data_IF_026161155064
#
_entry.id   IF_026161155064
#
_cell.length_a   1.000
_cell.length_b   1.000
_cell.length_c   1.000
_cell.angle_alpha   90.00
_cell.angle_beta   90.00
_cell.angle_gamma   90.00
#
_symmetry.space_group_name_H-M   'P 1'
#
loop_
_entity.id
_entity.type
_entity.pdbx_description
1 polymer ?
#
# COMPACT_ATOMS: atom_id res chain seq x y z
N UNK A 1 -11.33 -13.61 25.16
CA UNK A 1 -10.89 -12.59 24.75
C UNK A 1 -11.37 -11.12 26.08
N UNK A 2 -10.31 -10.43 26.82
CA UNK A 2 -10.40 -9.40 27.48
C UNK A 2 -10.85 -8.21 26.95
N UNK A 3 -11.58 -7.12 26.92
CA UNK A 3 -11.74 -6.12 26.38
C UNK A 3 -12.06 -4.97 27.54
N UNK A 4 -11.09 -4.32 27.60
CA UNK A 4 -11.32 -3.35 28.40
C UNK A 4 -11.31 -1.75 27.94
N UNK A 5 -12.67 -1.14 28.42
CA UNK A 5 -13.19 0.19 27.94
C UNK A 5 -12.52 0.97 28.95
N UNK A 6 -11.57 2.46 28.67
CA UNK A 6 -11.76 3.61 29.42
C UNK A 6 -11.35 4.50 28.25
N UNK A 7 -11.50 5.78 28.93
CA UNK A 7 -11.34 7.02 28.42
C UNK A 7 -9.78 7.56 28.85
N UNK A 8 -8.95 6.84 27.78
CA UNK A 8 -7.45 7.18 28.27
C UNK A 8 -7.43 8.88 27.78
N UNK A 9 -7.89 9.83 27.05
CA UNK A 9 -7.20 11.05 26.43
C UNK A 9 -8.67 11.88 26.47
N UNK A 10 -8.30 13.05 26.56
CA UNK A 10 -9.36 13.94 26.16
C UNK A 10 -10.13 14.44 24.40
N UNK A 11 -10.90 14.63 24.91
CA UNK A 11 -11.68 14.93 23.49
C UNK A 11 -11.03 15.95 22.30
N UNK A 12 -10.22 15.67 20.82
CA UNK A 12 -9.88 17.02 20.24
C UNK A 12 -10.80 18.29 20.06
N UNK A 13 -12.05 17.91 20.14
CA UNK A 13 -13.16 19.14 20.63
C UNK A 13 -12.56 19.90 21.71
N UNK A 14 -12.54 18.99 22.81
CA UNK A 14 -12.00 20.00 24.15
C UNK A 14 -11.32 20.71 23.71
N UNK A 15 -10.08 20.78 22.93
CA UNK A 15 -8.77 21.45 22.46
C UNK A 15 -9.16 22.78 22.45
N UNK A 16 -8.36 23.40 22.58
CA UNK A 16 -8.43 24.95 22.31
C UNK A 16 -7.61 25.47 20.64
N UNK A 17 -7.22 23.83 20.02
CA UNK A 17 -6.80 24.50 18.38
C UNK A 17 -6.61 22.80 18.52
N UNK A 18 -6.67 22.47 16.96
CA UNK A 18 -6.74 21.04 16.44
C UNK A 18 -6.44 21.39 14.78
N UNK A 19 -5.81 20.52 14.09
CA UNK A 19 -5.48 20.55 12.98
C UNK A 19 -5.39 18.71 12.53
N UNK A 20 -6.50 18.74 11.31
CA UNK A 20 -5.91 17.23 10.50
C UNK A 20 -5.14 17.61 9.55
N UNK A 21 -4.85 16.88 9.04
CA UNK A 21 -4.37 16.68 7.31
C UNK A 21 -4.64 15.36 6.68
N UNK A 22 -5.07 15.61 5.49
CA UNK A 22 -5.60 14.17 4.43
C UNK A 22 -4.75 14.17 2.93
N UNK A 23 -4.11 13.31 2.91
CA UNK A 23 -3.68 13.31 1.75
C UNK A 23 -4.64 12.87 0.94
N UNK A 24 -4.66 13.60 -0.71
CA UNK A 24 -5.40 12.99 -1.69
C UNK A 24 -5.27 12.00 -3.00
N UNK A 25 -6.09 11.05 -3.26
CA UNK A 25 -5.95 9.93 -3.74
C UNK A 25 -4.61 9.93 -4.37
N UNK A 26 -4.54 10.58 -5.51
CA UNK A 26 -3.60 10.93 -6.03
C UNK A 26 -2.06 11.73 -5.48
N UNK A 27 -1.74 11.74 -4.15
CA UNK A 27 -0.77 11.99 -3.09
C UNK A 27 0.20 10.67 -3.71
N UNK A 28 1.80 11.23 -3.99
CA UNK A 28 2.79 9.96 -4.02
C UNK A 28 2.03 9.10 -2.96
N UNK A 29 2.57 9.54 -1.87
CA UNK A 29 2.13 8.49 -0.66
C UNK A 29 0.90 7.93 -0.06
N UNK A 30 0.15 8.75 -0.66
CA UNK A 30 -1.20 7.53 -0.60
C UNK A 30 -0.95 6.29 -1.83
N UNK A 31 -0.46 6.78 -3.18
CA UNK A 31 -0.34 5.56 -4.05
C UNK A 31 0.54 4.81 -3.61
N UNK A 32 1.79 5.21 -3.09
CA UNK A 32 2.64 3.82 -2.64
C UNK A 32 1.76 3.41 -1.88
N UNK A 33 0.97 3.61 -0.77
CA UNK A 33 -0.03 2.67 0.16
C UNK A 33 -0.98 2.19 -0.27
N UNK A 34 -1.92 2.39 -1.39
CA UNK A 34 -2.43 1.71 -2.47
C UNK A 34 -2.07 0.73 -3.28
N UNK A 35 -1.08 0.80 -3.53
CA UNK A 35 -0.02 0.05 -4.43
C UNK A 35 0.47 -1.28 -3.31
N UNK A 36 0.73 -0.60 -2.05
CA UNK A 36 1.43 -2.00 -1.28
C UNK A 36 0.16 -2.80 -0.78
N UNK A 37 -0.97 -2.02 -0.50
CA UNK A 37 -2.28 -3.03 -0.60
C UNK A 37 -2.59 -3.66 -1.31
N UNK A 38 -2.95 -3.09 -2.57
CA UNK A 38 -3.17 -4.00 -3.36
C UNK A 38 -2.22 -4.94 -4.26
N UNK A 39 -1.59 -5.29 -4.06
CA UNK A 39 0.27 -6.02 -4.28
C UNK A 39 -0.30 -6.94 -3.58
N UNK A 40 -0.52 -6.92 -1.72
CA UNK A 40 -0.55 -7.59 -0.55
C UNK A 40 -1.79 -9.01 -0.86
N UNK A 41 -2.76 -8.16 -1.45
CA UNK A 41 -4.40 -8.67 -1.62
C UNK A 41 -3.53 -9.75 -2.55
N UNK A 42 -3.54 -9.18 -3.90
CA UNK A 42 -3.16 -10.43 -5.07
C UNK A 42 -1.92 -10.81 -4.99
N UNK A 43 -0.85 -10.79 -3.97
CA UNK A 43 -0.05 -11.95 -3.53
C UNK A 43 -0.62 -12.91 -3.05
N UNK A 44 -1.33 -12.58 -1.71
CA UNK A 44 -2.13 -13.46 -1.06
C UNK A 44 -3.25 -14.67 -1.47
N UNK A 45 -3.56 -13.78 -2.75
CA UNK A 45 -4.32 -14.16 -3.78
C UNK A 45 -4.24 -15.44 -4.39
N UNK A 46 -2.84 -15.30 -5.02
CA UNK A 46 -2.17 -16.05 -5.94
C UNK A 46 -1.50 -16.86 -5.06
N UNK A 47 -0.85 -16.77 -3.73
CA UNK A 47 -0.09 -18.11 -3.22
C UNK A 47 -1.18 -18.88 -3.00
N UNK A 48 -2.45 -18.64 -2.09
CA UNK A 48 -3.77 -19.82 -1.80
C UNK A 48 -3.86 -20.38 -2.96
N UNK A 49 -4.04 -20.03 -4.27
CA UNK A 49 -4.46 -20.93 -5.43
C UNK A 49 -3.23 -21.56 -5.47
N UNK A 50 -2.09 -21.08 -5.72
CA UNK A 50 -0.82 -21.93 -5.92
C UNK A 50 -0.20 -23.04 -5.35
N UNK A 51 -0.08 -22.57 -3.44
CA UNK A 51 0.02 -23.11 -2.51
C UNK A 51 -0.98 -23.56 -1.64
N UNK A 52 -1.72 -23.49 -1.15
CA UNK A 52 -3.18 -23.73 -0.70
C UNK A 52 -2.83 -22.85 0.83
N UNK A 53 -1.71 -21.93 0.46
CA UNK A 53 -1.40 -21.28 1.71
C UNK A 53 -0.81 -19.87 1.76
N UNK A 54 -0.75 -18.90 2.29
CA UNK A 54 0.35 -17.65 2.25
C UNK A 54 1.30 -17.55 3.15
N UNK A 55 2.09 -17.53 2.17
CA UNK A 55 3.56 -17.65 3.01
C UNK A 55 3.95 -16.03 3.37
N UNK A 56 4.61 -15.68 4.43
CA UNK A 56 4.27 -14.50 5.49
C UNK A 56 5.42 -13.69 4.33
N UNK A 57 4.96 -12.73 4.48
CA UNK A 57 5.05 -11.48 3.73
C UNK A 57 4.92 -9.78 3.93
N UNK A 58 5.70 -9.09 3.52
CA UNK A 58 5.40 -7.80 3.88
C UNK A 58 5.89 -7.06 2.65
N UNK A 59 4.99 -6.25 2.56
CA UNK A 59 4.68 -5.22 1.32
C UNK A 59 4.73 -3.73 1.84
N UNK A 60 5.43 -3.20 2.82
CA UNK A 60 5.53 -1.92 3.83
C UNK A 60 6.13 -0.81 3.22
N UNK A 61 7.33 -1.10 1.75
CA UNK A 61 8.28 -0.56 1.46
C UNK A 61 7.93 -0.18 -0.40
N UNK A 62 7.20 0.63 -0.35
CA UNK A 62 7.25 1.53 -1.98
C UNK A 62 8.19 2.08 -2.19
N UNK A 63 8.52 2.75 -3.36
CA UNK A 63 9.54 3.49 -4.32
C UNK A 63 8.78 4.35 -5.55
N UNK A 64 7.79 5.20 -5.43
CA UNK A 64 7.37 6.00 -6.35
C UNK A 64 8.63 6.73 -7.20
N UNK A 65 9.21 5.91 -7.75
CA UNK A 65 9.85 6.99 -8.84
C UNK A 65 9.19 7.76 -10.29
N UNK A 66 9.34 9.10 -10.34
CA UNK A 66 8.60 10.02 -11.45
C UNK A 66 10.02 9.31 -12.08
N UNK A 67 9.47 9.28 -13.47
CA UNK A 67 10.27 9.59 -14.52
C UNK A 67 10.45 10.75 -14.98
N UNK A 68 11.26 11.68 -14.56
CA UNK A 68 11.48 13.06 -15.19
C UNK A 68 10.96 13.71 -16.19
N UNK A 69 10.12 14.88 -16.02
CA UNK A 69 9.16 15.32 -17.55
C UNK A 69 8.97 14.30 -18.39
N UNK A 70 7.56 13.85 -18.31
CA UNK A 70 6.40 12.89 -18.63
C UNK A 70 5.75 12.00 -18.19
N UNK A 71 4.55 12.00 -19.11
CA UNK A 71 3.00 11.36 -18.56
C UNK A 71 2.98 10.22 -17.64
N UNK A 72 2.43 10.31 -16.70
CA UNK A 72 2.48 9.10 -15.50
C UNK A 72 1.54 8.33 -16.06
N UNK A 73 1.76 6.87 -16.69
CA UNK A 73 1.06 5.85 -17.02
C UNK A 73 0.86 4.88 -15.84
N UNK A 74 0.17 5.20 -15.11
CA UNK A 74 -0.02 3.74 -14.01
C UNK A 74 -0.84 2.95 -14.76
N UNK A 75 0.19 2.20 -15.94
CA UNK A 75 -1.21 0.98 -16.12
C UNK A 75 -0.43 -0.34 -15.56
N UNK A 76 -1.40 -0.25 -14.24
CA UNK A 76 -1.90 -1.85 -13.58
C UNK A 76 -2.29 -2.84 -14.73
N UNK A 77 -1.69 -3.35 -16.01
CA UNK A 77 -2.26 -4.22 -16.61
C UNK A 77 -2.09 -5.36 -15.99
N UNK A 78 -2.81 -5.95 -15.44
CA UNK A 78 -2.89 -7.94 -15.23
C UNK A 78 -1.48 -8.29 -15.31
N UNK A 79 -1.16 -7.93 -13.83
CA UNK A 79 0.21 -9.05 -13.02
C UNK A 79 -0.71 -10.32 -12.70
N UNK A 80 -0.88 -11.13 -13.35
CA UNK A 80 -1.02 -12.53 -12.85
C UNK A 80 -0.07 -13.42 -11.87
N UNK A 81 1.20 -13.14 -12.21
CA UNK A 81 1.95 -14.50 -12.09
C UNK A 81 3.14 -13.44 -11.69
N UNK A 82 4.31 -13.95 -10.63
CA UNK A 82 5.25 -13.22 -9.98
C UNK A 82 6.62 -12.75 -11.37
N UNK A 83 6.44 -12.76 -12.36
CA UNK A 83 7.06 -12.78 -13.74
C UNK A 83 6.22 -11.32 -14.49
N UNK A 84 5.41 -11.05 -14.26
CA UNK A 84 4.43 -10.02 -14.84
C UNK A 84 4.58 -8.50 -14.19
N UNK A 85 5.24 -8.87 -12.80
CA UNK A 85 5.40 -7.64 -11.78
C UNK A 85 6.86 -6.86 -11.81
N UNK A 86 7.62 -6.93 -12.79
CA UNK A 86 8.59 -6.00 -13.29
C UNK A 86 8.17 -5.35 -14.58
N UNK A 87 7.56 -4.72 -13.94
CA UNK A 87 7.51 -3.50 -15.39
C UNK A 87 8.67 -3.06 -15.91
N UNK A 88 9.17 -2.52 -17.51
CA UNK A 88 9.98 -1.77 -18.35
C UNK A 88 9.70 -0.07 -17.87
N UNK A 89 9.13 -0.03 -17.18
CA UNK A 89 9.09 1.18 -16.40
C UNK A 89 9.51 1.83 -15.12
N UNK A 90 10.21 0.57 -14.43
CA UNK A 90 10.99 1.31 -13.44
C UNK A 90 10.65 1.06 -12.26
N UNK A 91 9.29 0.34 -12.01
CA UNK A 91 9.21 -0.30 -10.66
C UNK A 91 9.96 -1.43 -10.33
N UNK A 92 11.16 -1.10 -9.30
CA UNK A 92 11.53 -2.07 -8.39
C UNK A 92 10.50 -2.50 -7.11
N UNK A 93 10.10 -3.90 -7.45
CA UNK A 93 9.66 -4.31 -6.09
C UNK A 93 10.94 -5.44 -5.56
N UNK A 94 11.98 -4.75 -4.85
CA UNK A 94 12.78 -4.96 -3.75
C UNK A 94 12.26 -6.06 -2.94
N UNK A 95 12.15 -7.66 -3.13
CA UNK A 95 11.60 -8.82 -2.02
C UNK A 95 13.12 -8.18 -0.97
N UNK A 96 12.35 -8.24 0.25
CA UNK A 96 13.13 -8.29 1.46
C UNK A 96 13.82 -9.75 1.43
#
# INVERSE_FOLDING_TARGET
MQISIRHACVDPDDQPFDVAERKGVGHPDSLADLLADAFSQRYSSWCLREFGAIPNHWMDKVNLVSPGQGRCQQRLSCCDRPSDWVSPLGLVVTHA
#
